data_IF_162547858698
#
_entry.id   IF_162547858698
#
_cell.length_a   1.000
_cell.length_b   1.000
_cell.length_c   1.000
_cell.angle_alpha   90.00
_cell.angle_beta   90.00
_cell.angle_gamma   90.00
#
_symmetry.space_group_name_H-M   'P 1'
#
loop_
_entity.id
_entity.type
_entity.pdbx_description
1 polymer ?
#
# COMPACT_ATOMS: atom_id res chain seq x y z
N UNK A 1 16.63 24.71 -14.85
CA UNK A 1 16.35 25.23 -16.19
C UNK A 1 16.00 23.92 -16.99
N UNK A 2 15.22 24.17 -17.78
CA UNK A 2 15.01 23.06 -18.60
C UNK A 2 16.42 22.30 -19.53
N UNK A 3 16.26 20.87 -20.10
CA UNK A 3 16.88 20.41 -20.72
C UNK A 3 16.91 21.16 -22.10
N UNK A 4 16.80 22.12 -23.01
CA UNK A 4 17.06 22.78 -23.88
C UNK A 4 17.41 23.99 -23.72
N UNK A 5 17.57 24.54 -22.30
CA UNK A 5 18.12 25.64 -21.52
C UNK A 5 19.80 25.37 -21.02
N UNK A 6 20.23 24.09 -21.02
CA UNK A 6 20.92 23.09 -21.00
C UNK A 6 21.99 22.84 -21.74
N UNK A 7 21.37 22.58 -23.13
CA UNK A 7 22.01 22.33 -23.92
C UNK A 7 22.50 23.53 -24.56
N UNK A 8 21.52 24.54 -24.84
CA UNK A 8 21.68 26.33 -25.22
C UNK A 8 23.26 26.25 -24.91
N UNK A 9 22.91 26.12 -23.71
CA UNK A 9 24.17 26.78 -22.29
C UNK A 9 25.84 25.81 -22.75
N UNK A 10 25.70 24.88 -22.73
CA UNK A 10 26.76 23.84 -23.57
C UNK A 10 27.21 24.75 -24.80
N UNK A 11 26.33 24.76 -25.79
CA UNK A 11 26.89 25.40 -26.98
C UNK A 11 27.25 26.75 -27.19
N UNK A 12 26.51 27.39 -26.45
CA UNK A 12 27.02 28.99 -25.86
C UNK A 12 28.79 28.67 -25.62
N UNK A 13 28.73 28.42 -24.74
CA UNK A 13 30.48 28.01 -23.70
C UNK A 13 31.30 27.46 -24.92
N UNK A 14 30.74 26.43 -25.76
CA UNK A 14 31.75 25.67 -27.01
C UNK A 14 31.79 26.76 -28.18
N UNK A 15 31.01 27.57 -28.11
CA UNK A 15 30.91 28.84 -29.43
C UNK A 15 31.97 30.17 -28.91
N UNK A 16 32.03 30.33 -27.66
CA UNK A 16 32.91 31.27 -27.07
C UNK A 16 34.05 30.40 -27.18
N UNK A 17 34.46 29.52 -26.42
CA UNK A 17 35.95 28.86 -26.75
C UNK A 17 36.46 28.26 -27.74
N UNK A 18 35.81 28.53 -28.52
CA UNK A 18 36.46 27.97 -29.93
C UNK A 18 36.01 28.52 -31.28
N UNK A 19 35.34 29.59 -30.92
CA UNK A 19 35.23 30.40 -32.00
C UNK A 19 34.06 30.08 -32.96
N UNK A 20 33.14 29.66 -32.55
CA UNK A 20 31.95 28.82 -33.97
C UNK A 20 30.90 29.55 -33.65
N UNK A 21 30.27 29.76 -35.18
CA UNK A 21 29.18 30.13 -35.13
C UNK A 21 27.75 29.25 -34.99
N UNK A 22 26.57 29.81 -34.94
CA UNK A 22 25.25 29.08 -34.87
C UNK A 22 25.25 28.74 -36.20
N UNK A 23 25.21 29.18 -37.02
CA UNK A 23 25.65 28.82 -38.94
C UNK A 23 26.50 27.75 -38.91
N UNK A 24 28.01 27.64 -38.58
CA UNK A 24 28.36 26.17 -38.77
C UNK A 24 27.99 25.40 -38.05
N UNK A 25 27.82 25.17 -36.88
CA UNK A 25 26.63 24.22 -36.20
C UNK A 25 25.73 23.81 -36.99
N UNK A 26 25.09 24.67 -37.68
CA UNK A 26 23.68 24.36 -37.84
C UNK A 26 24.19 24.08 -39.26
N UNK A 27 24.82 24.04 -40.41
CA UNK A 27 25.73 23.73 -41.47
C UNK A 27 26.26 22.98 -41.24
N UNK A 28 26.65 22.52 -40.02
CA UNK A 28 27.74 20.70 -40.04
C UNK A 28 26.30 19.60 -39.44
N UNK A 29 25.36 19.99 -38.76
CA UNK A 29 24.14 19.50 -38.37
C UNK A 29 23.75 18.79 -39.93
N UNK A 30 23.67 19.29 -40.92
CA UNK A 30 22.61 18.90 -42.21
C UNK A 30 23.48 17.58 -43.01
N UNK A 31 24.93 17.60 -42.53
CA UNK A 31 25.47 16.54 -42.88
C UNK A 31 25.17 15.02 -42.08
N UNK A 32 24.81 15.48 -41.33
CA UNK A 32 23.94 14.45 -40.38
C UNK A 32 22.60 13.94 -40.31
N UNK A 33 21.88 14.70 -42.06
CA UNK A 33 20.76 14.55 -42.00
C UNK A 33 19.61 16.02 -41.19
N UNK A 34 19.81 16.54 -40.37
CA UNK A 34 19.28 17.63 -39.76
C UNK A 34 18.91 18.60 -40.76
N UNK A 35 17.61 19.31 -40.58
CA UNK A 35 17.62 20.83 -41.62
C UNK A 35 17.34 21.54 -40.58
N UNK A 36 18.40 22.02 -39.51
CA UNK A 36 18.54 22.93 -38.51
C UNK A 36 18.64 24.06 -39.46
N UNK A 37 18.32 25.40 -38.39
CA UNK A 37 19.11 26.61 -38.85
C UNK A 37 19.64 27.36 -37.92
N UNK A 38 20.20 28.27 -37.71
CA UNK A 38 20.86 29.20 -36.80
C UNK A 38 19.43 29.48 -35.78
N UNK A 39 18.18 29.96 -36.01
CA UNK A 39 17.42 30.30 -35.66
C UNK A 39 16.65 29.32 -34.60
N UNK A 40 16.75 28.19 -35.49
CA UNK A 40 16.66 26.51 -34.60
C UNK A 40 17.51 26.50 -33.23
N UNK A 41 18.73 26.53 -33.56
CA UNK A 41 19.93 26.23 -32.73
C UNK A 41 19.17 27.49 -31.09
N UNK A 42 18.96 28.25 -31.83
CA UNK A 42 19.02 30.13 -30.72
C UNK A 42 17.91 29.46 -30.21
N UNK A 43 16.62 28.81 -30.62
CA UNK A 43 15.36 28.45 -29.79
C UNK A 43 15.14 27.82 -29.12
N UNK A 44 16.46 26.77 -28.87
CA UNK A 44 16.47 26.19 -27.66
C UNK A 44 16.80 27.17 -25.91
N UNK A 45 17.32 28.12 -26.59
CA UNK A 45 17.45 28.99 -25.15
C UNK A 45 16.02 29.69 -24.68
N UNK A 46 15.13 29.34 -25.36
CA UNK A 46 13.63 29.72 -25.11
C UNK A 46 12.59 28.63 -25.06
N UNK A 47 13.52 27.39 -25.13
CA UNK A 47 12.45 26.14 -24.83
C UNK A 47 11.67 26.07 -26.40
N UNK A 48 11.44 26.95 -27.76
CA UNK A 48 10.67 26.86 -28.61
C UNK A 48 11.23 25.84 -29.60
N UNK A 49 12.47 24.70 -29.66
CA UNK A 49 13.03 23.89 -30.15
C UNK A 49 13.34 22.94 -29.65
N UNK A 50 12.99 21.65 -29.28
CA UNK A 50 13.24 20.90 -28.71
C UNK A 50 14.54 20.42 -28.99
N UNK A 51 15.03 19.25 -27.43
CA UNK A 51 16.37 18.79 -27.52
C UNK A 51 15.79 17.49 -27.81
N UNK A 52 15.58 17.12 -28.54
CA UNK A 52 15.25 15.48 -28.22
C UNK A 52 16.96 14.53 -28.62
N UNK A 53 16.25 13.52 -27.92
CA UNK A 53 18.09 12.33 -28.51
C UNK A 53 18.70 12.23 -29.56
N UNK A 54 17.28 11.97 -30.44
CA UNK A 54 18.18 12.62 -31.78
C UNK A 54 18.55 13.94 -32.70
N UNK A 55 18.26 14.82 -32.00
CA UNK A 55 18.71 16.21 -31.70
C UNK A 55 20.54 16.32 -31.09
N UNK A 56 20.32 15.61 -30.15
CA UNK A 56 21.70 15.43 -29.58
C UNK A 56 22.55 14.57 -29.85
N UNK A 57 22.50 14.18 -30.12
CA UNK A 57 23.39 12.96 -31.09
C UNK A 57 23.87 13.93 -32.19
N UNK A 58 22.52 14.33 -33.16
CA UNK A 58 23.68 14.89 -33.99
C UNK A 58 24.37 16.19 -33.68
N UNK A 59 23.98 16.70 -32.93
CA UNK A 59 24.60 17.95 -32.54
C UNK A 59 26.10 17.24 -31.59
N UNK A 60 26.27 16.35 -31.32
CA UNK A 60 27.42 15.29 -30.48
C UNK A 60 28.01 15.58 -31.81
N UNK A 61 27.79 15.10 -32.76
CA UNK A 61 28.52 14.07 -34.11
C UNK A 61 29.22 15.53 -34.51
N UNK A 62 28.11 16.51 -34.96
CA UNK A 62 28.64 18.38 -35.17
C UNK A 62 29.34 18.79 -34.86
N UNK A 63 29.46 18.64 -33.42
CA UNK A 63 30.78 19.31 -32.31
C UNK A 63 32.26 18.32 -32.29
N UNK A 64 31.92 17.20 -32.41
CA UNK A 64 33.04 16.20 -32.68
C UNK A 64 33.68 16.75 -33.87
N UNK A 65 33.25 16.71 -35.10
CA UNK A 65 33.32 17.19 -36.16
C UNK A 65 33.96 18.29 -36.66
N UNK A 66 33.30 19.49 -35.65
CA UNK A 66 34.08 20.63 -35.78
C UNK A 66 35.14 21.15 -35.11
N UNK A 67 35.50 20.27 -34.11
CA UNK A 67 36.36 20.75 -32.60
C UNK A 67 37.48 19.60 -32.46
N UNK A 68 37.55 18.42 -33.41
CA UNK A 68 38.56 17.69 -33.62
C UNK A 68 38.36 16.44 -32.57
N UNK A 69 37.65 16.79 -31.43
CA UNK A 69 37.41 15.95 -29.83
C UNK A 69 36.66 14.91 -30.02
N UNK A 70 36.55 13.98 -29.13
CA UNK A 70 35.86 12.92 -29.01
C UNK A 70 34.68 13.85 -28.01
N UNK A 71 33.74 13.35 -27.92
CA UNK A 71 32.43 13.94 -27.56
C UNK A 71 31.31 12.60 -27.35
N UNK A 72 30.84 12.77 -25.81
CA UNK A 72 30.03 11.60 -25.80
C UNK A 72 28.26 12.60 -25.31
N UNK A 73 27.28 12.44 -24.93
CA UNK A 73 25.64 12.55 -25.27
C UNK A 73 26.55 13.23 -22.75
N UNK A 74 26.68 12.45 -22.38
CA UNK A 74 27.22 12.87 -20.97
C UNK A 74 27.79 14.20 -20.97
N UNK A 75 28.54 14.52 -22.19
CA UNK A 75 28.93 16.05 -21.70
C UNK A 75 28.45 17.12 -22.29
N UNK A 76 27.22 17.10 -23.09
CA UNK A 76 26.73 18.26 -22.75
C UNK A 76 25.62 18.76 -21.96
N UNK A 77 26.35 17.87 -20.78
CA UNK A 77 25.90 18.40 -19.33
C UNK A 77 26.64 18.55 -18.10
N UNK A 78 27.27 19.66 -18.60
CA UNK A 78 28.79 20.07 -17.60
C UNK A 78 28.44 20.36 -16.39
N UNK A 79 29.28 20.60 -14.92
CA UNK A 79 28.77 20.99 -13.92
C UNK A 79 27.57 20.56 -13.17
N UNK A 80 27.04 21.56 -12.19
CA UNK A 80 26.27 21.10 -11.44
C UNK A 80 24.69 22.19 -11.64
N UNK A 81 23.77 21.88 -11.17
CA UNK A 81 22.28 22.31 -10.92
C UNK A 81 21.42 21.24 -11.17
N UNK A 82 20.20 22.20 -11.65
CA UNK A 82 18.89 21.13 -11.72
C UNK A 82 18.10 21.34 -13.19
N UNK A 83 17.91 20.18 -13.74
CA UNK A 83 17.42 20.19 -15.04
C UNK A 83 15.87 19.79 -14.87
N UNK A 84 15.23 20.75 -14.88
CA UNK A 84 13.22 20.63 -14.95
C UNK A 84 12.19 19.60 -15.87
N UNK A 85 12.07 18.24 -15.41
CA UNK A 85 11.75 17.53 -16.39
C UNK A 85 9.71 18.12 -16.37
N UNK A 86 9.31 17.51 -17.07
CA UNK A 86 7.93 17.56 -17.64
C UNK A 86 6.82 16.53 -16.09
N UNK A 87 5.63 17.16 -15.77
CA UNK A 87 5.06 16.84 -14.65
C UNK A 87 5.72 16.95 -13.41
N UNK A 88 6.26 18.38 -13.30
CA UNK A 88 6.86 18.44 -11.62
C UNK A 88 8.16 17.71 -11.03
N UNK A 89 8.77 16.92 -11.92
CA UNK A 89 10.07 16.40 -11.73
C UNK A 89 11.34 17.51 -12.02
N UNK A 90 12.08 16.85 -11.52
CA UNK A 90 13.94 17.40 -11.90
C UNK A 90 14.72 16.15 -11.87
N UNK A 91 15.90 16.36 -12.28
CA UNK A 91 16.82 15.69 -12.01
C UNK A 91 18.25 16.25 -12.21
N UNK A 92 19.04 15.91 -11.05
CA UNK A 92 20.53 16.64 -11.19
C UNK A 92 20.97 16.64 -12.41
N UNK A 93 21.79 17.48 -12.75
CA UNK A 93 22.95 17.61 -13.86
C UNK A 93 24.00 15.92 -13.86
N UNK A 94 24.13 15.33 -12.74
CA UNK A 94 24.70 14.31 -11.88
C UNK A 94 24.10 12.83 -12.37
N UNK A 95 22.65 13.20 -11.93
CA UNK A 95 22.24 11.85 -12.12
C UNK A 95 21.77 11.87 -13.49
N UNK A 96 21.43 12.51 -14.43
CA UNK A 96 21.51 12.77 -15.66
C UNK A 96 22.83 12.42 -16.15
N UNK A 97 23.89 12.53 -16.28
CA UNK A 97 25.74 12.32 -16.63
C UNK A 97 25.29 10.91 -16.36
N UNK A 98 24.99 10.10 -14.87
CA UNK A 98 24.83 8.83 -14.76
C UNK A 98 23.78 7.68 -15.44
N UNK A 99 22.88 8.21 -15.71
CA UNK A 99 21.81 8.13 -17.01
C UNK A 99 22.25 7.84 -18.79
N UNK A 100 22.86 9.24 -19.31
CA UNK A 100 23.25 8.63 -20.60
C UNK A 100 24.64 8.31 -20.46
N UNK A 101 25.36 7.68 -19.51
CA UNK A 101 26.70 6.80 -19.69
C UNK A 101 25.69 5.19 -19.08
N UNK A 102 24.66 4.63 -19.17
CA UNK A 102 23.88 3.61 -18.84
C UNK A 102 23.68 3.25 -17.23
N UNK A 103 23.99 4.45 -16.31
CA UNK A 103 24.11 3.59 -14.78
C UNK A 103 22.77 4.32 -14.20
N UNK A 104 22.56 3.10 -13.28
CA UNK A 104 21.21 3.79 -12.50
C UNK A 104 20.83 5.12 -12.16
N UNK A 105 20.31 5.68 -11.98
CA UNK A 105 20.12 7.45 -11.61
C UNK A 105 18.36 7.53 -11.14
N UNK A 106 18.45 8.37 -10.14
CA UNK A 106 17.72 8.96 -9.16
C UNK A 106 16.74 10.54 -10.01
N UNK A 107 15.48 10.18 -9.84
CA UNK A 107 14.95 11.83 -10.08
C UNK A 107 14.09 12.58 -8.59
N UNK A 108 14.43 13.22 -8.79
CA UNK A 108 14.05 14.47 -7.90
C UNK A 108 12.72 15.08 -8.03
N UNK A 109 12.23 15.17 -6.62
CA UNK A 109 10.69 16.06 -7.41
C UNK A 109 9.38 15.34 -7.63
N UNK A 110 9.92 13.97 -8.36
CA UNK A 110 8.56 13.38 -8.57
C UNK A 110 8.11 12.56 -7.38
N UNK A 111 7.13 13.41 -6.51
CA UNK A 111 6.45 12.34 -5.70
C UNK A 111 6.32 11.39 -5.87
N UNK A 112 6.25 10.21 -5.41
CA UNK A 112 5.67 8.75 -5.90
C UNK A 112 4.63 8.87 -6.23
N UNK A 113 4.40 8.92 -7.70
CA UNK A 113 2.70 8.92 -8.46
C UNK A 113 1.55 8.70 -6.83
N UNK A 114 1.27 9.31 -6.75
CA UNK A 114 0.32 9.63 -5.58
C UNK A 114 -0.37 7.81 -5.21
N UNK A 115 0.17 6.94 -4.72
CA UNK A 115 0.28 5.70 -5.02
C UNK A 115 -1.67 5.63 -4.90
N UNK A 116 -2.36 6.20 -4.14
CA UNK A 116 -3.52 6.18 -4.07
C UNK A 116 -4.46 6.44 -5.25
N UNK A 117 -3.72 7.13 -6.49
CA UNK A 117 -4.76 7.34 -7.59
C UNK A 117 -4.96 6.74 -8.90
N UNK A 118 -3.85 5.53 -8.59
CA UNK A 118 -4.24 4.21 -9.59
C UNK A 118 -5.56 3.58 -9.27
N UNK A 119 -6.35 3.64 -10.43
CA UNK A 119 -7.39 2.58 -10.44
C UNK A 119 -7.37 1.39 -9.77
N UNK A 120 -6.46 0.77 -10.28
CA UNK A 120 -6.25 -0.62 -9.81
C UNK A 120 -5.87 -0.71 -8.10
N UNK A 121 -5.26 0.05 -6.85
CA UNK A 121 -4.48 0.48 -5.94
C UNK A 121 -6.05 0.65 -5.28
N UNK A 122 -7.20 1.83 -5.98
CA UNK A 122 -8.21 1.86 -5.81
C UNK A 122 -9.33 0.72 -5.16
N UNK A 123 -9.20 -0.17 -6.14
CA UNK A 123 -9.97 -0.91 -6.40
C UNK A 123 -9.38 -2.12 -5.63
N UNK A 124 -8.02 -2.57 -5.42
CA UNK A 124 -7.81 -3.14 -4.49
C UNK A 124 -7.77 -2.89 -2.88
N UNK A 125 -7.72 -1.90 -2.43
CA UNK A 125 -8.05 -1.08 -1.46
C UNK A 125 -9.01 -1.10 -1.12
N UNK A 126 -10.07 -0.96 -2.18
CA UNK A 126 -11.98 -0.76 -1.50
C UNK A 126 -12.17 -2.61 -1.69
N UNK A 127 -11.57 -2.99 -2.49
CA UNK A 127 -12.27 -4.33 -2.00
C UNK A 127 -11.27 -5.38 -0.26
N UNK A 128 -10.00 -4.58 -0.53
CA UNK A 128 -9.74 -4.58 1.51
C UNK A 128 -10.71 -4.25 2.29
N UNK A 129 -11.22 -3.52 2.26
CA UNK A 129 -12.00 -2.68 2.92
C UNK A 129 -13.33 -2.94 3.10
N UNK A 130 -13.34 -3.72 2.18
CA UNK A 130 -15.13 -4.23 1.83
C UNK A 130 -14.96 -5.69 2.78
N UNK A 131 -13.30 -6.40 2.52
CA UNK A 131 -13.27 -7.75 3.28
C UNK A 131 -13.60 -7.34 4.75
N UNK A 132 -12.86 -6.27 5.63
CA UNK A 132 -12.82 -6.20 6.56
C UNK A 132 -13.88 -6.52 7.69
N UNK A 133 -14.97 -6.26 7.39
CA UNK A 133 -16.64 -6.56 8.29
C UNK A 133 -16.89 -7.77 8.24
N UNK A 134 -16.34 -8.63 7.15
CA UNK A 134 -16.66 -10.00 6.67
C UNK A 134 -15.66 -10.72 7.78
N UNK A 135 -14.43 -10.21 7.72
CA UNK A 135 -12.99 -11.13 8.59
C UNK A 135 -13.78 -10.86 10.15
N UNK A 136 -13.86 -9.46 10.26
CA UNK A 136 -14.05 -9.41 11.92
C UNK A 136 -15.58 -10.08 12.73
N UNK A 137 -16.46 -9.98 11.11
CA UNK A 137 -17.54 -11.32 11.78
C UNK A 137 -16.69 -12.77 12.17
N UNK A 138 -16.01 -13.45 11.35
CA UNK A 138 -15.83 -14.37 11.25
C UNK A 138 -14.78 -14.73 13.00
N UNK A 139 -14.34 -13.55 12.66
CA UNK A 139 -13.47 -13.61 14.25
C UNK A 139 -14.68 -13.70 15.35
N UNK A 140 -15.37 -12.89 15.14
CA UNK A 140 -16.53 -12.87 16.06
C UNK A 140 -16.97 -14.03 16.31
N UNK A 141 -17.48 -14.73 15.32
CA UNK A 141 -18.54 -16.14 15.47
C UNK A 141 -17.13 -17.32 16.03
N UNK A 142 -15.65 -17.22 15.49
CA UNK A 142 -14.88 -18.10 15.75
C UNK A 142 -14.40 -17.74 17.46
N UNK A 143 -14.92 -16.61 17.93
CA UNK A 143 -14.45 -16.66 19.58
C UNK A 143 -15.70 -17.21 20.25
N UNK A 144 -16.79 -16.74 19.97
CA UNK A 144 -18.01 -16.91 20.40
C UNK A 144 -18.62 -18.71 20.71
N UNK A 145 -18.11 -19.25 19.01
CA UNK A 145 -18.13 -20.90 18.89
C UNK A 145 -17.20 -21.38 19.99
N UNK A 146 -15.94 -20.96 19.77
CA UNK A 146 -15.04 -21.22 20.88
C UNK A 146 -15.26 -21.50 22.85
N UNK A 147 -15.51 -20.32 22.84
CA UNK A 147 -16.48 -20.10 24.36
C UNK A 147 -17.14 -21.24 24.18
N UNK A 148 -18.43 -21.28 23.59
CA UNK A 148 -19.82 -22.19 23.91
C UNK A 148 -19.45 -23.46 23.92
N UNK A 149 -18.22 -24.25 22.65
CA UNK A 149 -17.66 -25.19 22.82
C UNK A 149 -16.35 -25.73 23.95
N UNK A 150 -16.26 -24.49 24.30
CA UNK A 150 -15.27 -24.83 25.86
C UNK A 150 -15.30 -26.09 26.55
N UNK A 151 -14.54 -26.14 27.72
CA UNK A 151 -15.36 -26.99 29.03
C UNK A 151 -16.39 -25.85 29.45
N UNK A 152 -16.90 -26.94 30.34
CA UNK A 152 -18.26 -27.10 30.91
C UNK A 152 -18.60 -25.51 31.77
N UNK A 153 -17.65 -25.25 32.61
CA UNK A 153 -17.60 -23.74 32.99
C UNK A 153 -17.54 -23.42 32.24
N UNK A 154 -16.69 -22.81 31.09
CA UNK A 154 -16.63 -21.60 30.17
C UNK A 154 -18.15 -21.26 29.45
N UNK A 155 -18.32 -22.83 28.78
CA UNK A 155 -19.44 -22.50 28.01
C UNK A 155 -20.70 -22.11 28.81
N UNK A 156 -21.19 -22.45 30.31
CA UNK A 156 -21.83 -22.53 31.48
C UNK A 156 -21.77 -21.03 31.42
N UNK A 157 -21.05 -20.54 31.91
CA UNK A 157 -20.37 -18.40 31.84
C UNK A 157 -21.39 -18.04 30.99
N UNK A 158 -20.72 -18.29 29.52
CA UNK A 158 -20.75 -17.65 28.35
C UNK A 158 -22.33 -17.39 27.90
N UNK A 159 -23.17 -18.83 28.45
CA UNK A 159 -24.48 -19.02 27.97
C UNK A 159 -25.08 -18.32 28.96
N UNK A 160 -24.97 -17.84 29.98
CA UNK A 160 -26.06 -17.11 31.03
C UNK A 160 -25.13 -15.39 30.66
N UNK A 161 -24.02 -14.83 30.21
CA UNK A 161 -23.88 -14.09 30.57
C UNK A 161 -24.44 -12.88 29.30
N UNK A 162 -24.83 -11.56 29.88
CA UNK A 162 -25.39 -10.92 28.67
C UNK A 162 -24.22 -10.01 28.59
N UNK A 163 -23.93 -9.16 27.42
CA UNK A 163 -22.70 -8.15 27.37
C UNK A 163 -23.03 -6.90 28.09
N UNK A 164 -22.07 -6.28 28.44
CA UNK A 164 -22.45 -4.88 29.60
C UNK A 164 -22.29 -4.17 28.24
N UNK A 165 -22.55 -2.85 28.83
CA UNK A 165 -22.33 -1.72 28.49
C UNK A 165 -20.99 -1.32 28.25
N UNK A 166 -19.91 -1.53 28.79
CA UNK A 166 -18.58 -1.24 28.88
C UNK A 166 -18.46 -2.28 27.85
N UNK A 167 -18.80 -3.59 27.46
CA UNK A 167 -18.41 -4.65 26.57
C UNK A 167 -18.61 -4.48 25.74
N UNK A 168 -20.51 -3.49 25.28
CA UNK A 168 -20.41 -3.39 24.03
C UNK A 168 -19.65 -1.98 23.24
N UNK A 169 -19.36 -1.01 24.29
CA UNK A 169 -18.46 -0.03 23.71
C UNK A 169 -16.84 -0.80 23.54
N UNK A 170 -16.47 -1.19 24.09
CA UNK A 170 -14.99 -2.01 23.87
C UNK A 170 -14.92 -2.92 22.59
N UNK A 171 -16.21 -3.56 22.36
CA UNK A 171 -16.37 -4.34 21.01
C UNK A 171 -16.10 -3.89 19.85
N UNK A 172 -17.10 -2.36 20.11
CA UNK A 172 -17.22 -1.25 18.74
C UNK A 172 -15.75 -0.54 18.74
N UNK A 173 -15.19 -0.41 19.44
CA UNK A 173 -13.13 0.34 19.46
C UNK A 173 -12.37 -0.77 19.16
N UNK A 174 -12.63 -2.23 18.91
CA UNK A 174 -12.16 -3.08 18.03
C UNK A 174 -12.34 -4.24 17.33
N UNK A 175 -14.01 -3.36 17.13
CA UNK A 175 -14.44 -4.06 15.28
C UNK A 175 -15.23 -5.46 15.79
N UNK A 176 -15.36 -5.92 16.73
CA UNK A 176 -16.01 -7.13 16.92
C UNK A 176 -17.52 -7.21 17.59
N UNK A 177 -18.27 -8.15 17.35
CA UNK A 177 -19.65 -8.22 18.24
C UNK A 177 -19.04 -7.85 19.80
N UNK A 178 -20.43 -7.78 20.42
CA UNK A 178 -20.29 -7.65 22.11
C UNK A 178 -20.13 -8.93 22.67
N UNK A 179 -20.61 -10.20 22.30
CA UNK A 179 -21.02 -11.39 22.74
C UNK A 179 -19.15 -11.92 22.25
N UNK A 180 -18.29 -11.45 21.02
CA UNK A 180 -17.50 -12.03 20.85
C UNK A 180 -16.07 -11.61 21.41
N UNK A 181 -16.36 -9.84 22.53
CA UNK A 181 -15.85 -8.96 23.13
C UNK A 181 -15.81 -9.85 24.24
N UNK A 182 -17.37 -10.42 24.96
CA UNK A 182 -17.42 -10.92 26.27
C UNK A 182 -16.46 -12.66 26.12
N UNK A 183 -16.65 -13.44 25.09
CA UNK A 183 -15.69 -14.07 25.03
C UNK A 183 -14.61 -14.32 24.79
N UNK A 184 -13.44 -13.39 24.36
CA UNK A 184 -12.30 -13.44 24.35
C UNK A 184 -11.92 -13.18 25.59
N UNK A 185 -12.77 -12.19 26.41
CA UNK A 185 -11.92 -12.03 27.93
C UNK A 185 -12.42 -13.05 28.98
N UNK A 186 -13.78 -14.06 28.37
CA UNK A 186 -13.77 -15.22 29.12
C UNK A 186 -12.51 -16.09 28.92
N UNK A 187 -12.16 -16.01 27.38
CA UNK A 187 -11.33 -17.12 27.15
C UNK A 187 -9.81 -16.45 27.41
N UNK A 188 -9.52 -15.39 27.76
CA UNK A 188 -8.21 -15.16 27.92
C UNK A 188 -8.25 -14.80 29.68
N UNK A 189 -8.69 -14.48 30.25
CA UNK A 189 -8.55 -14.47 31.82
C UNK A 189 -9.54 -15.55 32.60
N UNK A 190 -10.35 -16.15 31.78
CA UNK A 190 -11.46 -16.81 32.78
C UNK A 190 -12.67 -15.85 33.24
N UNK A 191 -12.91 -14.75 33.39
CA UNK A 191 -13.50 -13.44 33.48
C UNK A 191 -13.76 -12.41 32.67
N UNK A 192 -15.34 -11.89 32.80
CA UNK A 192 -15.78 -11.40 32.14
C UNK A 192 -14.79 -9.67 32.04
N UNK A 193 -15.18 -8.68 31.15
CA UNK A 193 -14.60 -7.64 31.34
C UNK A 193 -14.71 -6.58 32.59
N UNK A 194 -15.95 -6.35 33.07
CA UNK A 194 -15.42 -5.35 34.41
C UNK A 194 -15.10 -6.48 36.10
N UNK A 195 -15.03 -7.75 35.71
CA UNK A 195 -14.41 -8.59 36.55
C UNK A 195 -13.13 -8.13 36.66
N UNK A 196 -12.39 -8.43 35.59
CA UNK A 196 -10.43 -8.46 35.18
C UNK A 196 -10.59 -7.12 35.73
N UNK A 197 -10.91 -6.09 35.21
CA UNK A 197 -10.73 -4.78 35.19
C UNK A 197 -11.08 -4.42 36.47
N UNK A 198 -11.87 -4.62 37.15
CA UNK A 198 -11.96 -4.66 39.04
C UNK A 198 -10.97 -5.27 39.71
N UNK A 199 -10.44 -6.55 39.26
CA UNK A 199 -9.70 -7.47 39.93
C UNK A 199 -8.27 -6.57 39.61
N UNK A 200 -7.40 -6.19 38.46
CA UNK A 200 -6.74 -5.61 38.27
C UNK A 200 -6.44 -4.32 39.05
N UNK A 201 -7.56 -3.29 38.98
CA UNK A 201 -7.35 -1.94 39.65
C UNK A 201 -7.44 -2.44 41.17
N UNK A 202 -8.02 -3.06 41.82
CA UNK A 202 -8.13 -3.62 43.00
C UNK A 202 -9.84 -2.66 43.86
N UNK A 203 -9.78 -4.17 45.12
CA UNK A 203 -11.42 -3.68 45.22
C UNK A 203 -11.79 -2.29 45.66
N UNK A 204 -10.83 -1.37 45.97
CA UNK A 204 -11.41 -0.10 46.53
C UNK A 204 -10.56 1.17 45.31
N UNK A 205 -10.56 0.40 44.81
CA UNK A 205 -9.58 1.77 43.26
C UNK A 205 -10.93 2.67 42.91
N UNK A 206 -9.91 3.45 42.55
CA UNK A 206 -11.29 4.60 42.27
C UNK A 206 -11.48 4.99 40.26
N UNK A 207 -12.66 5.20 40.30
CA UNK A 207 -13.19 5.35 39.21
C UNK A 207 -12.32 5.96 37.80
N UNK A 208 -11.26 6.57 37.96
CA UNK A 208 -10.00 7.07 37.23
C UNK A 208 -8.99 5.50 37.08
N UNK A 209 -8.75 5.37 37.73
CA UNK A 209 -7.87 3.70 37.83
C UNK A 209 -8.82 2.39 37.54
N UNK A 210 -9.67 2.50 37.56
CA UNK A 210 -10.27 1.61 36.78
C UNK A 210 -10.77 1.63 35.75
N UNK A 211 -10.86 2.59 35.30
CA UNK A 211 -10.98 3.30 33.50
C UNK A 211 -9.62 3.40 32.86
N UNK A 212 -8.45 3.08 33.76
CA UNK A 212 -7.09 2.99 32.99
C UNK A 212 -7.04 1.43 32.37
N UNK A 213 -7.37 0.72 33.77
CA UNK A 213 -7.19 -1.04 33.61
C UNK A 213 -7.86 -1.07 32.33
N UNK A 214 -9.16 -0.66 32.02
CA UNK A 214 -10.26 -1.38 31.12
C UNK A 214 -9.76 -0.91 29.56
N UNK A 215 -8.99 0.23 29.77
CA UNK A 215 -8.18 0.53 28.31
C UNK A 215 -6.10 -0.38 28.29
N UNK A 216 -6.07 -0.93 28.94
CA UNK A 216 -5.43 -1.79 28.89
C UNK A 216 -6.09 -3.07 28.60
N UNK A 217 -6.88 -3.52 29.18
CA UNK A 217 -7.49 -5.04 28.60
C UNK A 217 -7.87 -5.03 27.43
N UNK A 218 -8.71 -3.31 26.84
CA UNK A 218 -9.13 -3.40 25.23
C UNK A 218 -7.98 -3.45 24.71
N UNK A 219 -6.96 -2.72 24.75
CA UNK A 219 -5.34 -3.02 24.42
C UNK A 219 -5.20 -4.03 24.05
N UNK A 220 -4.66 -5.04 25.03
CA UNK A 220 -4.35 -6.11 25.34
C UNK A 220 -5.15 -7.62 23.92
N UNK A 221 -6.78 -7.04 24.40
CA UNK A 221 -7.45 -7.97 23.29
C UNK A 221 -7.35 -7.07 21.85
N UNK A 222 -7.26 -5.99 21.64
CA UNK A 222 -6.76 -5.65 20.14
C UNK A 222 -5.77 -6.19 19.52
N UNK A 223 -4.53 -6.13 20.54
CA UNK A 223 -3.34 -7.16 19.99
C UNK A 223 -3.59 -8.50 19.88
N UNK A 224 -4.72 -9.48 20.51
CA UNK A 224 -4.77 -10.29 20.31
C UNK A 224 -5.40 -10.79 18.52
N UNK A 225 -6.51 -9.77 18.87
CA UNK A 225 -6.92 -9.78 17.14
C UNK A 225 -6.15 -9.78 16.11
N UNK A 226 -5.55 -8.96 16.07
CA UNK A 226 -4.49 -8.23 15.37
C UNK A 226 -3.74 -9.47 15.40
N UNK A 227 -3.42 -10.52 16.23
CA UNK A 227 -2.21 -11.75 16.37
C UNK A 227 -3.09 -13.10 15.42
N UNK A 228 -4.32 -13.45 15.75
CA UNK A 228 -5.49 -13.91 15.23
C UNK A 228 -5.73 -13.91 13.93
N UNK A 229 -5.45 -12.41 13.22
CA UNK A 229 -6.14 -12.04 11.71
C UNK A 229 -4.70 -12.61 11.09
N UNK A 230 -3.22 -12.01 11.66
CA UNK A 230 -2.03 -12.40 10.81
C UNK A 230 -1.18 -13.42 11.06
N UNK A 231 -1.71 -14.37 11.87
CA UNK A 231 -0.39 -15.07 12.37
C UNK A 231 -1.33 -16.37 12.71
N UNK A 232 -2.46 -16.45 12.68
CA UNK A 232 -3.51 -17.63 13.22
C UNK A 232 -4.33 -17.95 13.88
N UNK A 233 -5.36 -19.13 14.43
CA UNK A 233 -5.61 -19.25 15.68
C UNK A 233 -4.60 -19.31 17.09
N UNK A 234 -5.18 -18.62 18.08
CA UNK A 234 -4.06 -18.82 19.64
C UNK A 234 -4.53 -19.89 20.33
N UNK A 235 -3.97 -20.52 21.29
CA UNK A 235 -3.67 -21.27 22.27
C UNK A 235 -4.81 -20.57 23.08
N UNK A 236 -5.98 -20.30 23.79
CA UNK A 236 -6.81 -20.30 24.49
C UNK A 236 -6.22 -20.60 26.07
N UNK A 237 -5.53 -19.96 27.45
CA UNK A 237 -4.94 -20.53 28.51
C UNK A 237 -6.22 -20.99 29.28
N UNK A 238 -7.36 -20.47 29.13
CA UNK A 238 -8.74 -21.19 29.69
C UNK A 238 -9.52 -22.32 29.34
N UNK A 239 -8.68 -22.68 28.04
CA UNK A 239 -9.03 -23.80 28.16
C UNK A 239 -7.95 -24.87 27.83
N UNK A 240 -6.94 -24.85 29.21
CA UNK A 240 -6.02 -25.72 29.33
C UNK A 240 -5.86 -26.47 30.41
N UNK A 241 -6.88 -26.10 31.44
CA UNK A 241 -6.81 -26.27 32.50
C UNK A 241 -8.14 -27.48 32.81
N UNK A 242 -8.28 -28.19 31.56
CA UNK A 242 -9.50 -29.52 31.99
C UNK A 242 -8.76 -30.54 31.35
N UNK A 243 -8.73 -31.20 32.64
CA UNK A 243 -8.14 -32.89 32.75
C UNK A 243 -9.28 -33.44 31.69
N UNK A 244 -9.36 -34.22 30.90
CA UNK A 244 -9.35 -35.89 30.01
C UNK A 244 -11.15 -35.67 29.81
N UNK A 245 -11.44 -36.17 28.32
CA UNK A 245 -12.25 -36.87 27.67
C UNK A 245 -13.54 -36.08 27.47
N UNK A 246 -13.53 -35.51 26.21
CA UNK A 246 -14.39 -36.25 25.20
C UNK A 246 -13.66 -35.86 24.10
N UNK A 247 -12.96 -36.60 22.84
CA UNK A 247 -12.73 -36.44 21.67
C UNK A 247 -13.57 -37.39 20.61
N UNK A 248 -14.29 -37.05 20.23
CA UNK A 248 -15.22 -37.81 19.03
C UNK A 248 -15.94 -37.29 18.23
N UNK A 249 -15.98 -35.99 17.69
CA UNK A 249 -16.70 -35.42 16.25
C UNK A 249 -16.46 -33.56 15.76
N UNK A 250 -15.47 -33.05 16.88
CA UNK A 250 -14.80 -32.10 16.66
C UNK A 250 -13.87 -31.61 15.87
N UNK A 251 -13.12 -32.65 15.01
CA UNK A 251 -11.90 -32.46 14.21
C UNK A 251 -12.59 -31.67 12.87
N UNK A 252 -13.63 -31.98 12.36
CA UNK A 252 -13.67 -31.44 11.17
C UNK A 252 -14.04 -30.11 11.00
N UNK A 253 -14.88 -29.52 11.42
CA UNK A 253 -15.22 -28.01 11.42
C UNK A 253 -14.04 -26.90 11.49
N UNK A 254 -13.05 -27.07 13.19
CA UNK A 254 -11.98 -26.99 13.04
C UNK A 254 -11.03 -26.48 11.94
N UNK A 255 -10.93 -27.92 11.47
CA UNK A 255 -10.01 -28.00 10.12
C UNK A 255 -10.84 -27.29 8.73
N UNK A 256 -12.26 -27.24 8.56
CA UNK A 256 -12.47 -26.67 7.76
C UNK A 256 -12.03 -24.99 7.43
N UNK A 257 -12.36 -24.48 9.05
CA UNK A 257 -12.27 -23.13 9.41
C UNK A 257 -10.55 -22.51 8.97
N UNK A 258 -9.74 -23.88 9.50
CA UNK A 258 -8.24 -23.64 9.57
C UNK A 258 -7.98 -23.74 8.03
N UNK A 259 -8.58 -24.20 7.23
CA UNK A 259 -8.02 -24.95 6.11
C UNK A 259 -8.50 -23.44 5.23
N UNK A 260 -9.43 -22.91 5.69
CA UNK A 260 -10.16 -21.58 4.87
C UNK A 260 -9.62 -20.61 4.97
N UNK A 261 -8.89 -20.24 6.57
CA UNK A 261 -7.61 -19.09 7.08
C UNK A 261 -6.26 -19.35 6.25
N UNK A 262 -5.90 -20.67 5.73
CA UNK A 262 -4.59 -20.80 5.38
C UNK A 262 -5.23 -20.83 3.74
N UNK A 263 -6.07 -21.08 3.07
CA UNK A 263 -6.67 -20.70 1.60
C UNK A 263 -6.56 -18.85 1.34
N UNK A 264 -6.89 -18.27 2.36
CA UNK A 264 -6.49 -16.87 2.35
C UNK A 264 -4.85 -16.49 1.86
N UNK A 265 -4.47 -17.03 3.05
CA UNK A 265 -3.10 -16.72 3.20
C UNK A 265 -1.87 -17.16 2.08
N UNK A 266 -2.76 -18.06 1.23
CA UNK A 266 -1.98 -18.58 0.07
C UNK A 266 -2.71 -17.74 -1.60
N UNK A 267 -3.34 -16.98 -1.17
CA UNK A 267 -4.54 -16.43 -2.17
C UNK A 267 -5.41 -17.18 -3.16
N UNK A 268 -5.93 -18.82 -2.38
CA UNK A 268 -6.47 -19.33 -3.46
C UNK A 268 -7.66 -19.44 -3.19
N UNK A 269 -8.17 -18.47 -3.24
CA UNK A 269 -9.74 -17.97 -3.27
C UNK A 269 -9.95 -17.28 -4.28
N UNK A 270 -10.52 -18.23 -5.59
CA UNK A 270 -11.36 -17.84 -6.64
C UNK A 270 -12.79 -17.39 -6.20
N UNK A 271 -12.80 -15.48 -6.37
CA UNK A 271 -13.41 -14.63 -5.65
C UNK A 271 -14.33 -15.00 -7.28
N UNK A 272 -15.31 -16.60 -7.39
CA UNK A 272 -16.17 -16.51 -8.81
C UNK A 272 -17.49 -15.30 -8.61
N UNK A 273 -17.00 -14.25 -9.25
CA UNK A 273 -18.30 -13.32 -9.41
C UNK A 273 -19.33 -14.27 -9.58
N UNK A 274 -20.19 -14.25 -9.11
CA UNK A 274 -21.77 -14.63 -9.07
C UNK A 274 -22.23 -13.83 -9.70
N UNK A 275 -22.40 -13.96 -11.23
CA UNK A 275 -23.38 -13.80 -11.90
C UNK A 275 -24.78 -14.14 -11.56
N UNK A 276 -25.54 -13.20 -11.48
CA UNK A 276 -26.96 -13.30 -11.11
C UNK A 276 -27.98 -13.72 -12.34
N UNK A 277 -27.95 -15.53 -12.18
CA UNK A 277 -29.15 -15.88 -12.97
C UNK A 277 -30.11 -15.72 -12.58
N UNK A 278 -30.99 -14.46 -12.03
CA UNK A 278 -32.27 -14.76 -11.88
C UNK A 278 -33.19 -14.45 -13.29
N UNK A 279 -33.47 -15.77 -13.65
CA UNK A 279 -34.23 -15.95 -15.04
C UNK A 279 -35.08 -15.56 -13.92
N UNK A 280 -36.02 -14.66 -14.50
CA UNK A 280 -37.53 -14.73 -13.76
C UNK A 280 -38.68 -15.51 -15.29
N UNK A 281 -38.66 -16.73 -14.91
CA UNK A 281 -39.77 -17.23 -15.58
C UNK A 281 -41.28 -16.65 -15.09
N UNK A 282 -41.58 -15.41 -16.31
CA UNK A 282 -42.95 -15.23 -16.18
C UNK A 282 -43.68 -15.63 -17.13
N UNK A 283 -44.60 -16.74 -16.92
CA UNK A 283 -45.44 -17.40 -17.67
C UNK A 283 -46.98 -16.53 -17.61
N UNK A 284 -47.56 -16.25 -18.07
CA UNK A 284 -48.84 -16.35 -18.30
C UNK A 284 -50.19 -15.24 -17.36
N UNK A 285 -50.60 -14.43 -17.83
CA UNK A 285 -51.96 -14.48 -18.32
C UNK A 285 -52.80 -12.69 -17.98
N UNK A 286 -52.93 -12.35 -19.61
CA UNK A 286 -53.73 -11.27 -19.86
C UNK A 286 -54.78 -12.35 -20.62
N UNK A 287 -56.21 -11.98 -21.25
CA UNK A 287 -56.73 -10.54 -20.42
C UNK A 287 -58.29 -10.07 -20.57
N UNK A 288 -58.76 -9.17 -20.10
CA UNK A 288 -60.05 -8.70 -20.69
C UNK A 288 -60.32 -7.18 -19.87
#
# INVERSE_FOLDING_TARGET
MRINEAIYAYIDSMRATKGLTLDQIATEARRYGATWTPGFISGMKRNASAASLFNMLILVKSLESLTGKPLVLSDLFPGEGEIKLDGGGSISREELRKALNGNHFELLGIPPKKMSDDPVIQQLNQALLNSIPNIMAKVSEYLVSTALNGPSKIRNEMTHHSPTLSEQRAADKVGITAPAFAAICLLRYGRFLDEETARRAGQNSSPQKRGRETRGVIEEIDLCIDHMINDGPIGFPALQDSNSTDLTTHDDEQSRVAETLNKLRRGDLDIAAYEDEHKFDGDGDDPA
#
